data_IF_001522188398
#
_entry.id   IF_001522188398
#
_cell.length_a   1.000
_cell.length_b   1.000
_cell.length_c   1.000
_cell.angle_alpha   90.00
_cell.angle_beta   90.00
_cell.angle_gamma   90.00
#
_symmetry.space_group_name_H-M   'P 1'
#
loop_
_entity.id
_entity.type
_entity.pdbx_description
1 polymer ?
#
# COMPACT_ATOMS: atom_id res chain seq x y z
N UNK A 1 -7.41 56.36 21.45
CA UNK A 1 -8.22 55.24 20.70
C UNK A 1 -7.16 55.02 19.35
N UNK A 2 -6.79 53.88 19.04
CA UNK A 2 -7.82 52.63 19.36
C UNK A 2 -6.69 51.80 19.04
N UNK A 3 -7.15 50.34 20.27
CA UNK A 3 -6.66 48.71 19.62
C UNK A 3 -6.88 47.96 19.28
N UNK A 4 -5.67 47.49 18.47
CA UNK A 4 -5.91 46.54 17.97
C UNK A 4 -6.97 45.94 17.00
N UNK A 5 -7.67 46.51 15.92
CA UNK A 5 -8.57 45.72 15.12
C UNK A 5 -7.81 44.93 14.50
N UNK A 6 -6.56 44.69 13.66
CA UNK A 6 -6.39 44.04 12.16
C UNK A 6 -5.39 42.76 12.68
N UNK A 7 -5.71 41.70 13.94
CA UNK A 7 -5.39 40.77 14.50
C UNK A 7 -6.52 39.73 14.85
N UNK A 8 -7.74 39.93 15.09
CA UNK A 8 -8.86 39.16 15.41
C UNK A 8 -9.39 39.02 13.82
N UNK A 9 -9.52 39.45 12.63
CA UNK A 9 -10.27 39.65 11.59
C UNK A 9 -9.33 38.66 10.50
N UNK A 10 -7.82 38.30 10.57
CA UNK A 10 -7.22 37.44 10.03
C UNK A 10 -7.10 36.00 10.62
N UNK A 11 -6.99 35.81 11.66
CA UNK A 11 -7.71 34.75 12.42
C UNK A 11 -9.23 34.32 12.69
N UNK A 12 -10.40 35.07 12.73
CA UNK A 12 -11.58 34.69 11.70
C UNK A 12 -11.64 34.28 10.27
N UNK A 13 -10.95 34.74 9.63
CA UNK A 13 -11.54 34.26 8.24
C UNK A 13 -10.43 33.33 7.99
N UNK A 14 -9.26 32.88 8.67
CA UNK A 14 -8.40 31.22 8.54
C UNK A 14 -9.94 30.33 9.45
N UNK A 15 -10.03 30.81 10.45
CA UNK A 15 -10.73 29.28 11.24
C UNK A 15 -12.19 29.26 10.08
N UNK A 16 -13.14 30.46 9.26
CA UNK A 16 -13.73 29.93 7.90
C UNK A 16 -13.14 29.41 6.94
N UNK A 17 -11.82 29.48 6.57
CA UNK A 17 -11.46 28.81 5.27
C UNK A 17 -11.33 27.25 6.10
N UNK A 18 -10.97 26.98 7.06
CA UNK A 18 -10.97 25.29 7.74
C UNK A 18 -12.17 24.57 7.83
N UNK A 19 -13.81 25.64 8.30
CA UNK A 19 -14.72 24.45 8.49
C UNK A 19 -15.47 24.37 6.92
N UNK A 20 -15.20 25.36 6.01
CA UNK A 20 -15.75 24.99 4.87
C UNK A 20 -14.71 23.84 4.00
N UNK A 21 -13.35 23.64 4.83
CA UNK A 21 -12.84 22.38 4.00
C UNK A 21 -12.97 20.84 4.21
N UNK A 22 -13.41 21.07 6.16
CA UNK A 22 -13.74 20.19 7.01
C UNK A 22 -15.18 19.25 6.31
N UNK A 23 -16.07 19.72 6.11
CA UNK A 23 -17.24 19.39 5.25
C UNK A 23 -17.61 18.38 3.91
N UNK A 24 -17.00 16.95 4.40
CA UNK A 24 -16.93 15.96 3.86
C UNK A 24 -16.30 14.82 4.05
N UNK A 25 -16.48 14.28 4.96
CA UNK A 25 -15.09 12.78 5.07
C UNK A 25 -17.00 11.84 5.44
N UNK A 26 -17.78 11.51 4.54
CA UNK A 26 -18.29 10.65 4.75
C UNK A 26 -17.12 8.95 4.49
N UNK A 27 -17.39 8.46 6.02
CA UNK A 27 -16.73 7.24 5.89
C UNK A 27 -17.42 6.43 5.33
N UNK A 28 -17.58 6.59 3.74
CA UNK A 28 -17.33 5.16 2.75
C UNK A 28 -16.23 3.84 3.75
N UNK A 29 -16.57 3.66 4.20
CA UNK A 29 -15.89 2.33 4.58
C UNK A 29 -15.79 1.37 3.50
N UNK A 30 -14.48 1.86 2.90
CA UNK A 30 -14.13 1.27 1.08
C UNK A 30 -13.90 0.07 1.78
N UNK A 31 -14.91 -1.18 1.53
CA UNK A 31 -13.92 -2.68 1.14
C UNK A 31 -13.02 -2.46 0.88
N UNK A 32 -11.71 -1.98 0.61
CA UNK A 32 -10.52 -2.17 -0.13
C UNK A 32 -10.23 -3.28 0.11
N UNK A 33 -10.32 -4.08 -1.28
CA UNK A 33 -9.62 -5.29 -1.85
C UNK A 33 -8.47 -4.87 -1.76
N UNK A 34 -7.76 -4.63 -0.60
CA UNK A 34 -6.74 -5.11 -0.38
C UNK A 34 -5.95 -6.33 -1.09
N UNK A 35 -5.19 -6.33 -2.74
CA UNK A 35 -4.62 -7.02 -2.46
C UNK A 35 -3.25 -7.42 -2.17
N UNK A 36 -3.13 -7.91 -0.44
CA UNK A 36 -2.91 -8.49 0.04
C UNK A 36 -1.80 -9.45 -0.24
N UNK A 37 -0.74 -9.32 -1.03
CA UNK A 37 0.06 -10.74 -1.09
C UNK A 37 0.18 -11.00 -0.18
N UNK A 38 -0.48 -13.03 -0.49
CA UNK A 38 -0.50 -14.41 0.77
C UNK A 38 0.51 -14.60 1.14
N UNK A 39 1.97 -14.20 0.12
CA UNK A 39 2.82 -14.58 0.66
C UNK A 39 4.04 -14.23 -0.68
N UNK A 40 5.03 -13.63 0.12
CA UNK A 40 6.12 -13.19 -0.63
C UNK A 40 7.51 -14.29 -0.58
N UNK A 41 8.06 -14.66 -1.53
CA UNK A 41 9.05 -15.44 -1.53
C UNK A 41 10.04 -15.03 -2.66
N UNK A 42 11.49 -15.47 -2.04
CA UNK A 42 12.52 -14.83 -3.05
C UNK A 42 12.50 -16.22 -4.59
N UNK A 43 12.64 -15.19 -5.81
CA UNK A 43 12.87 -15.48 -7.00
C UNK A 43 14.14 -16.56 -6.76
N UNK A 44 14.30 -17.60 -7.82
CA UNK A 44 15.31 -18.79 -7.58
C UNK A 44 16.07 -18.56 -9.21
N UNK A 45 14.89 -17.75 -10.24
CA UNK A 45 15.45 -17.59 -11.20
C UNK A 45 16.39 -16.36 -11.39
N UNK A 46 15.73 -15.17 -10.99
CA UNK A 46 16.19 -13.91 -11.07
C UNK A 46 18.04 -13.83 -10.69
N UNK A 47 18.95 -13.35 -10.95
CA UNK A 47 20.42 -13.61 -10.97
C UNK A 47 21.20 -11.71 -10.66
N UNK A 48 21.89 -11.63 -9.54
CA UNK A 48 22.65 -10.84 -9.32
C UNK A 48 21.89 -9.79 -8.21
N UNK A 49 22.54 -8.74 -8.18
CA UNK A 49 21.41 -7.53 -7.06
C UNK A 49 20.28 -7.01 -8.02
N UNK A 50 19.32 -6.80 -7.32
CA UNK A 50 18.28 -6.18 -7.46
C UNK A 50 17.96 -4.50 -7.19
N UNK A 51 17.65 -3.73 -7.66
CA UNK A 51 17.74 -2.31 -7.40
C UNK A 51 16.07 -1.76 -7.74
N UNK A 52 15.63 -1.45 -7.19
CA UNK A 52 13.74 -1.11 -7.61
C UNK A 52 13.87 -0.18 -8.59
N UNK A 53 14.16 0.69 -8.35
CA UNK A 53 14.55 1.94 -9.34
C UNK A 53 15.29 1.42 -11.31
N UNK A 54 15.74 0.17 -11.16
CA UNK A 54 16.30 0.07 -12.45
C UNK A 54 16.15 -1.62 -12.87
N UNK A 55 15.63 -2.38 -11.84
CA UNK A 55 15.50 -3.87 -11.50
C UNK A 55 13.72 -4.43 -12.07
N UNK A 56 13.05 -3.40 -11.37
CA UNK A 56 11.93 -3.94 -10.64
C UNK A 56 10.59 -4.66 -11.82
N UNK A 57 11.22 -3.86 -13.07
CA UNK A 57 10.45 -4.48 -14.52
C UNK A 57 11.20 -5.80 -14.88
N UNK A 58 12.40 -6.23 -14.66
CA UNK A 58 12.48 -7.53 -14.92
C UNK A 58 12.67 -8.24 -14.25
N UNK A 59 12.63 -8.16 -12.68
CA UNK A 59 11.84 -8.74 -11.55
C UNK A 59 10.95 -9.24 -11.88
N UNK A 60 9.37 -8.39 -11.64
CA UNK A 60 8.44 -8.83 -12.00
C UNK A 60 8.17 -9.95 -13.37
N UNK A 61 8.95 -9.39 -14.52
CA UNK A 61 8.95 -10.29 -15.84
C UNK A 61 9.24 -12.03 -15.07
N UNK A 62 10.49 -12.24 -14.82
CA UNK A 62 11.14 -13.56 -14.05
C UNK A 62 10.36 -13.86 -13.16
N UNK A 63 9.48 -13.16 -12.24
CA UNK A 63 8.26 -13.59 -11.48
C UNK A 63 7.26 -14.38 -11.72
N UNK A 64 6.56 -13.86 -13.04
CA UNK A 64 5.75 -14.40 -13.69
C UNK A 64 6.06 -15.40 -14.37
N UNK A 65 7.62 -15.22 -15.09
CA UNK A 65 7.84 -16.56 -15.89
C UNK A 65 8.21 -18.18 -14.54
N UNK A 66 8.26 -17.90 -13.55
CA UNK A 66 9.03 -18.59 -12.80
C UNK A 66 7.74 -19.75 -12.13
N UNK A 67 6.33 -19.00 -12.24
CA UNK A 67 5.43 -20.05 -12.12
C UNK A 67 4.20 -19.12 -12.23
N UNK A 68 3.17 -19.61 -12.89
CA UNK A 68 1.66 -19.42 -13.11
C UNK A 68 1.20 -18.77 -11.79
N UNK A 69 1.31 -19.14 -10.42
CA UNK A 69 1.37 -18.36 -9.34
C UNK A 69 1.49 -17.16 -8.68
N UNK A 70 2.40 -16.76 -8.99
CA UNK A 70 3.33 -15.65 -9.21
C UNK A 70 2.06 -14.33 -9.99
N UNK A 71 1.87 -13.41 -8.92
CA UNK A 71 1.31 -12.23 -9.81
C UNK A 71 1.96 -11.10 -10.01
N UNK A 72 3.23 -10.83 -9.80
CA UNK A 72 4.17 -9.86 -9.11
C UNK A 72 5.33 -10.12 -8.86
N UNK A 73 6.20 -9.42 -9.47
CA UNK A 73 7.92 -9.38 -9.12
C UNK A 73 7.65 -7.63 -8.21
N UNK A 74 8.65 -7.22 -7.69
CA UNK A 74 9.48 -6.35 -6.85
C UNK A 74 11.00 -6.39 -6.40
N UNK A 75 11.92 -5.71 -6.19
CA UNK A 75 13.18 -5.29 -5.90
C UNK A 75 12.90 -5.20 -4.24
N UNK A 76 13.52 -5.82 -3.45
CA UNK A 76 13.78 -5.65 -1.84
C UNK A 76 14.93 -6.12 -1.27
N UNK A 77 15.49 -5.25 -0.57
CA UNK A 77 16.87 -5.75 0.18
C UNK A 77 18.11 -6.13 -0.68
N UNK A 78 17.95 -5.75 -2.06
CA UNK A 78 18.65 -5.94 -3.11
C UNK A 78 18.56 -7.71 -3.55
N UNK A 79 17.63 -7.71 -3.66
CA UNK A 79 16.95 -9.48 -4.06
C UNK A 79 15.85 -9.30 -4.60
N UNK A 80 15.22 -9.98 -5.68
CA UNK A 80 14.16 -10.05 -6.25
C UNK A 80 13.04 -10.92 -5.35
N UNK A 81 12.05 -10.25 -5.08
CA UNK A 81 10.81 -10.97 -4.41
C UNK A 81 9.39 -11.21 -5.42
N UNK A 82 9.02 -12.68 -4.99
CA UNK A 82 7.95 -12.58 -5.90
C UNK A 82 6.39 -12.47 -4.68
N UNK A 83 5.61 -12.43 -5.16
CA UNK A 83 4.45 -12.33 -4.62
C UNK A 83 3.05 -13.22 -5.56
N UNK A 84 2.53 -14.15 -4.36
CA UNK A 84 1.71 -14.98 -4.94
C UNK A 84 0.52 -14.82 -4.27
N UNK A 85 -0.40 -14.63 -5.26
CA UNK A 85 -2.05 -14.97 -5.38
C UNK A 85 -2.77 -16.05 -4.23
N UNK A 86 -3.59 -15.22 -3.33
CA UNK A 86 -3.99 -16.15 -2.55
C UNK A 86 -4.70 -17.14 -2.73
N UNK A 87 -5.00 -18.67 -2.94
CA UNK A 87 -5.40 -20.03 -3.23
C UNK A 87 -6.35 -19.57 -2.14
N UNK A 88 -7.36 -20.32 -2.55
CA UNK A 88 -7.94 -20.23 -1.68
C UNK A 88 -8.78 -21.16 0.15
N UNK A 89 -7.38 -22.19 -0.24
CA UNK A 89 -7.00 -22.68 0.87
C UNK A 89 -6.45 -22.05 2.06
N UNK A 90 -5.42 -20.99 1.72
CA UNK A 90 -5.06 -19.70 2.47
C UNK A 90 -5.58 -19.15 3.16
N UNK A 91 -6.63 -18.66 2.73
CA UNK A 91 -7.77 -17.75 2.90
C UNK A 91 -8.67 -18.77 4.24
N UNK A 92 -8.82 -20.03 4.27
CA UNK A 92 -9.45 -20.88 5.06
C UNK A 92 -8.39 -20.86 6.19
N UNK A 93 -7.53 -21.16 5.91
CA UNK A 93 -6.32 -21.31 7.61
C UNK A 93 -6.28 -20.24 8.54
N UNK A 94 -6.07 -18.95 7.22
CA UNK A 94 -6.04 -17.53 8.62
C UNK A 94 -7.73 -17.69 8.78
N UNK A 95 -9.30 -17.75 8.87
CA UNK A 95 -10.20 -17.87 9.13
C UNK A 95 -10.45 -18.77 10.10
N UNK A 96 -9.77 -20.16 10.07
CA UNK A 96 -9.68 -20.85 11.06
C UNK A 96 -9.71 -20.01 12.64
N UNK A 97 -10.55 -20.18 13.38
CA UNK A 97 -10.43 -19.97 15.33
C UNK A 97 -9.06 -20.99 15.31
N UNK A 98 -8.01 -20.17 15.94
CA UNK A 98 -7.20 -20.58 16.38
C UNK A 98 -7.58 -21.36 17.75
N UNK A 99 -7.60 -22.71 18.01
CA UNK A 99 -8.19 -23.73 19.00
C UNK A 99 -6.63 -23.18 20.28
N UNK A 100 -6.88 -22.51 20.88
CA UNK A 100 -5.89 -22.54 22.41
C UNK A 100 -7.09 -23.28 23.33
#
# INVERSE_FOLDING_TARGET
MAHSAGKNLSAVLLLVAIAAVGGWIHAAESASVFYRPCNDHLSANYKGPCFGLFNDKACDRVCLEESGDNMSGSCGYLQCWCQNRCTSETVAAASAPILT
#
